data_IF_802732913996
#
_entry.id   IF_802732913996
#
_cell.length_a   1.000
_cell.length_b   1.000
_cell.length_c   1.000
_cell.angle_alpha   90.00
_cell.angle_beta   90.00
_cell.angle_gamma   90.00
#
_symmetry.space_group_name_H-M   'P 1'
#
loop_
_entity.id
_entity.type
_entity.pdbx_description
1 polymer ?
#
# COMPACT_ATOMS: atom_id res chain seq x y z
N UNK A 1 26.37 28.01 -19.41
CA UNK A 1 24.62 28.46 -19.71
C UNK A 1 24.00 26.55 -19.50
N UNK A 2 24.51 26.00 -20.58
CA UNK A 2 24.15 24.49 -20.82
C UNK A 2 24.57 23.28 -20.28
N UNK A 3 25.33 23.52 -19.41
CA UNK A 3 25.74 22.70 -18.67
C UNK A 3 24.92 22.55 -17.06
N UNK A 4 24.55 23.36 -16.43
CA UNK A 4 23.16 23.36 -15.73
C UNK A 4 22.10 23.01 -16.29
N UNK A 5 21.86 23.27 -17.16
CA UNK A 5 20.04 22.98 -17.77
C UNK A 5 20.54 21.03 -18.15
N UNK A 6 21.63 20.62 -18.51
CA UNK A 6 22.05 19.24 -18.49
C UNK A 6 21.56 18.27 -17.35
N UNK A 7 22.30 19.20 -16.08
CA UNK A 7 22.15 18.47 -14.68
C UNK A 7 20.81 18.57 -14.39
N UNK A 8 19.98 19.61 -14.16
CA UNK A 8 18.81 19.71 -14.37
C UNK A 8 17.48 18.24 -14.93
N UNK A 9 17.84 18.51 -16.37
CA UNK A 9 16.71 17.43 -16.96
C UNK A 9 17.67 16.19 -16.62
N UNK A 10 18.61 15.67 -16.03
CA UNK A 10 19.41 14.52 -15.77
C UNK A 10 18.72 14.01 -14.56
N UNK A 11 18.18 14.76 -13.46
CA UNK A 11 17.64 14.54 -11.71
C UNK A 11 16.23 14.73 -12.07
N UNK A 12 15.68 15.51 -12.97
CA UNK A 12 13.69 15.09 -13.65
C UNK A 12 13.51 13.72 -14.24
N UNK A 13 14.81 13.45 -15.08
CA UNK A 13 14.16 12.01 -15.77
C UNK A 13 14.46 10.60 -14.59
N UNK A 14 15.42 11.19 -13.60
CA UNK A 14 16.01 9.79 -12.64
C UNK A 14 14.91 9.97 -11.69
N UNK A 15 14.07 10.96 -11.55
CA UNK A 15 12.52 10.93 -10.28
C UNK A 15 11.35 10.42 -10.91
N UNK A 16 11.49 10.30 -12.19
CA UNK A 16 10.11 9.74 -13.47
C UNK A 16 10.47 8.40 -13.18
N UNK A 17 11.26 7.54 -13.19
CA UNK A 17 11.69 6.47 -13.34
C UNK A 17 11.18 5.45 -11.63
N UNK A 18 11.11 6.24 -10.50
CA UNK A 18 10.03 5.65 -9.46
C UNK A 18 8.87 5.35 -9.65
N UNK A 19 8.40 5.76 -10.57
CA UNK A 19 6.88 5.59 -11.07
C UNK A 19 6.55 3.95 -11.24
N UNK A 20 7.41 3.51 -11.75
CA UNK A 20 7.18 2.18 -12.47
C UNK A 20 6.78 0.65 -11.61
N UNK A 21 7.88 1.14 -10.27
CA UNK A 21 8.35 0.20 -9.79
C UNK A 21 6.97 0.03 -8.65
N UNK A 22 5.80 0.12 -8.60
CA UNK A 22 4.40 0.19 -7.55
C UNK A 22 3.73 -1.30 -7.55
N UNK A 23 3.24 -1.79 -6.67
CA UNK A 23 2.66 -2.82 -6.93
C UNK A 23 1.30 -2.89 -7.32
N UNK A 24 0.90 -3.91 -8.65
CA UNK A 24 0.44 -3.94 -9.28
C UNK A 24 -1.03 -4.24 -8.47
N UNK A 25 -1.20 -4.62 -7.10
CA UNK A 25 -2.43 -4.14 -5.86
C UNK A 25 -3.29 -3.48 -6.10
N UNK A 26 -4.36 -3.46 -6.09
CA UNK A 26 -5.55 -2.02 -5.83
C UNK A 26 -6.60 -2.96 -4.90
N UNK A 27 -6.97 -2.17 -3.82
CA UNK A 27 -7.55 -2.38 -2.82
C UNK A 27 -9.41 -1.23 -3.00
N UNK A 28 -9.66 -2.35 -3.10
CA UNK A 28 -11.10 -1.46 -3.13
C UNK A 28 -11.54 -0.46 -2.28
N UNK A 29 -11.60 -0.52 -1.02
CA UNK A 29 -10.78 0.46 0.33
C UNK A 29 -10.27 0.46 1.15
N UNK A 30 -8.57 1.30 1.02
CA UNK A 30 -7.69 1.03 1.64
C UNK A 30 -7.69 1.15 2.84
N UNK A 31 -9.03 2.32 3.56
CA UNK A 31 -8.89 2.73 4.55
C UNK A 31 -10.07 2.17 5.62
N UNK A 32 -10.57 2.05 6.42
CA UNK A 32 -11.74 1.45 7.50
C UNK A 32 -11.72 1.96 9.10
N UNK A 33 -12.58 2.97 8.61
CA UNK A 33 -12.72 3.45 10.40
C UNK A 33 -13.75 2.58 11.28
N UNK A 34 -13.26 1.93 12.12
CA UNK A 34 -14.57 1.21 13.15
C UNK A 34 -15.31 2.60 14.41
N UNK A 35 -14.99 3.59 13.84
CA UNK A 35 -15.62 4.12 15.00
C UNK A 35 -15.47 4.30 16.21
N UNK A 36 -16.28 4.17 17.33
CA UNK A 36 -16.38 3.85 18.65
C UNK A 36 -16.34 2.28 19.37
N UNK A 37 -15.32 1.63 19.68
CA UNK A 37 -15.50 0.04 19.97
C UNK A 37 -15.92 0.27 21.55
N UNK A 38 -15.99 -0.69 22.13
CA UNK A 38 -16.31 -0.90 23.43
C UNK A 38 -15.55 -2.58 23.92
N UNK A 39 -14.53 -2.46 24.31
CA UNK A 39 -13.31 -3.37 24.38
C UNK A 39 -14.74 -4.60 25.21
N UNK A 40 -15.90 -4.12 26.13
CA UNK A 40 -16.75 -5.62 26.49
C UNK A 40 -17.23 -5.97 25.38
N UNK A 41 -17.67 -4.97 23.96
CA UNK A 41 -18.71 -5.83 22.97
C UNK A 41 -18.19 -7.13 22.06
N UNK A 42 -16.73 -7.21 22.82
CA UNK A 42 -15.62 -8.13 21.68
C UNK A 42 -15.49 -7.60 20.52
N UNK A 43 -14.49 -8.80 19.91
CA UNK A 43 -13.95 -8.34 18.76
C UNK A 43 -15.06 -7.99 17.67
N UNK A 44 -14.59 -6.95 16.68
CA UNK A 44 -14.77 -6.39 15.58
C UNK A 44 -14.06 -6.68 14.38
N UNK A 45 -14.62 -7.29 12.91
CA UNK A 45 -13.81 -7.38 11.94
C UNK A 45 -14.19 -6.38 10.93
N UNK A 46 -13.51 -6.27 9.94
CA UNK A 46 -13.74 -5.75 8.60
C UNK A 46 -12.52 -6.72 7.56
N UNK A 47 -12.85 -6.81 6.44
CA UNK A 47 -12.31 -7.68 5.49
C UNK A 47 -11.49 -6.41 4.34
N UNK A 48 -10.78 -6.30 4.05
CA UNK A 48 -9.94 -5.42 3.05
C UNK A 48 -9.73 -6.65 1.71
N UNK A 49 -10.53 -6.22 0.83
CA UNK A 49 -10.33 -6.85 -0.64
C UNK A 49 -9.12 -6.02 -1.32
N UNK A 50 -8.11 -7.04 -1.80
CA UNK A 50 -7.56 -6.32 -3.14
C UNK A 50 -7.43 -7.07 -4.68
N UNK A 51 -7.30 -6.76 -5.47
CA UNK A 51 -7.20 -7.28 -6.78
C UNK A 51 -5.52 -7.34 -7.46
N UNK A 52 -5.20 -7.96 -7.87
CA UNK A 52 -3.95 -7.67 -8.12
C UNK A 52 -3.91 -7.24 -9.84
N UNK A 53 -3.66 -5.99 -10.43
CA UNK A 53 -3.93 -5.52 -11.48
C UNK A 53 -2.90 -5.63 -12.45
N UNK A 54 -1.54 -5.74 -11.67
CA UNK A 54 -0.16 -6.25 -12.59
C UNK A 54 -0.50 -7.63 -13.80
N UNK A 55 1.11 -7.05 -14.54
CA UNK A 55 0.94 -8.16 -15.04
C UNK A 55 1.49 -9.42 -15.07
N UNK A 56 2.28 -9.54 -13.38
CA UNK A 56 2.79 -10.17 -12.93
C UNK A 56 1.95 -11.28 -11.89
N UNK A 57 2.07 -12.25 -11.46
CA UNK A 57 1.50 -12.87 -10.26
C UNK A 57 2.43 -11.88 -8.67
N UNK A 58 1.53 -11.48 -8.02
CA UNK A 58 1.96 -11.54 -6.75
C UNK A 58 1.65 -12.29 -5.46
N UNK A 59 1.80 -11.97 -4.53
CA UNK A 59 2.33 -12.98 -3.19
C UNK A 59 2.10 -12.32 -2.32
N UNK A 60 1.21 -11.80 -1.01
CA UNK A 60 1.59 -11.18 0.27
C UNK A 60 2.01 -12.43 1.17
N UNK A 61 3.51 -11.83 1.38
CA UNK A 61 3.46 -12.65 2.56
C UNK A 61 3.92 -12.14 3.70
N UNK A 62 3.23 -11.08 4.33
CA UNK A 62 3.27 -10.27 5.62
C UNK A 62 1.90 -9.42 5.63
N UNK A 63 1.33 -9.23 6.58
CA UNK A 63 0.64 -8.26 7.00
C UNK A 63 1.04 -7.60 8.24
N UNK A 64 1.33 -6.69 8.75
CA UNK A 64 1.68 -5.75 9.64
C UNK A 64 0.95 -4.55 10.42
N UNK A 65 0.52 -4.49 11.58
CA UNK A 65 0.38 -3.47 12.46
C UNK A 65 1.31 -2.84 13.12
N UNK A 66 0.95 -1.71 13.73
CA UNK A 66 1.86 -0.57 13.98
C UNK A 66 1.54 -0.57 15.65
N UNK A 67 0.36 -1.17 15.91
CA UNK A 67 -0.17 -1.41 16.92
C UNK A 67 -0.87 -2.62 17.28
N UNK A 68 -0.62 -2.96 18.87
CA UNK A 68 -0.67 -4.67 18.73
C UNK A 68 -2.73 -4.88 18.95
N UNK A 69 -3.43 -3.86 18.81
CA UNK A 69 -4.65 -4.09 19.30
C UNK A 69 -5.19 -4.72 18.37
N UNK A 70 -5.17 -5.04 16.96
CA UNK A 70 -5.65 -5.49 15.69
C UNK A 70 -4.09 -6.75 14.84
N UNK A 71 -5.12 -7.95 15.15
CA UNK A 71 -4.53 -9.06 14.54
C UNK A 71 -4.47 -9.10 12.72
N UNK A 72 -3.66 -8.99 11.93
CA UNK A 72 -4.73 -9.35 10.39
C UNK A 72 -4.00 -10.60 10.21
N UNK A 73 -5.11 -11.46 9.98
CA UNK A 73 -4.60 -12.81 9.40
C UNK A 73 -4.89 -12.49 7.91
N UNK A 74 -3.86 -13.23 6.69
CA UNK A 74 -3.98 -13.41 5.40
C UNK A 74 -5.12 -14.30 5.00
N UNK A 75 -6.23 -14.24 4.52
CA UNK A 75 -7.00 -14.64 3.55
C UNK A 75 -6.29 -15.13 2.01
N UNK A 76 -6.40 -16.32 1.72
CA UNK A 76 -5.81 -16.43 0.27
C UNK A 76 -7.37 -17.26 -0.31
#
# INVERSE_FOLDING_TARGET
MFRKTYQLTFVLILNALSCLAQSGLVFDRPAWDFGTIRETDGPVTHRFVCRNEGEHPEVILQVTTTCGCTTPPIYA
#
